data_IF_471696203991
#
_entry.id   IF_471696203991
#
_cell.length_a   1.000
_cell.length_b   1.000
_cell.length_c   1.000
_cell.angle_alpha   90.00
_cell.angle_beta   90.00
_cell.angle_gamma   90.00
#
_symmetry.space_group_name_H-M   'P 1'
#
loop_
_entity.id
_entity.type
_entity.pdbx_description
1 polymer ?
#
# COMPACT_ATOMS: atom_id res chain seq x y z
N UNK A 1 7.25 62.13 -24.96
CA UNK A 1 7.62 61.29 -24.06
C UNK A 1 6.04 60.67 -23.42
N UNK A 2 4.99 60.74 -23.68
CA UNK A 2 3.79 60.61 -22.61
C UNK A 2 3.61 58.87 -23.40
N UNK A 3 3.60 59.34 -24.66
CA UNK A 3 2.51 57.87 -25.50
C UNK A 3 3.72 56.56 -25.45
N UNK A 4 4.86 56.54 -25.25
CA UNK A 4 5.33 55.42 -25.05
C UNK A 4 5.24 54.71 -23.50
N UNK A 5 4.98 55.79 -22.82
CA UNK A 5 4.56 55.33 -21.46
C UNK A 5 3.73 54.78 -21.30
N UNK A 6 1.96 55.12 -21.96
CA UNK A 6 0.76 54.45 -22.44
C UNK A 6 1.06 53.15 -22.65
N UNK A 7 1.77 53.09 -23.77
CA UNK A 7 1.62 51.83 -24.38
C UNK A 7 2.61 50.61 -23.21
N UNK A 8 3.36 50.76 -22.68
CA UNK A 8 4.27 50.40 -21.94
C UNK A 8 3.27 49.52 -20.58
N UNK A 9 2.27 50.61 -20.45
CA UNK A 9 1.82 50.45 -19.38
C UNK A 9 0.31 49.66 -19.45
N UNK A 10 0.16 49.46 -20.85
CA UNK A 10 -1.50 49.04 -21.79
C UNK A 10 -0.59 47.27 -21.64
N UNK A 11 0.65 47.08 -21.88
CA UNK A 11 0.99 45.77 -22.74
C UNK A 11 1.34 44.95 -21.21
N UNK A 12 2.10 45.96 -20.50
CA UNK A 12 2.37 45.11 -18.99
C UNK A 12 0.90 44.70 -17.95
N UNK A 13 -0.18 45.62 -18.10
CA UNK A 13 -1.25 45.62 -17.46
C UNK A 13 -2.08 44.09 -18.15
N UNK A 14 -1.99 43.99 -19.58
CA UNK A 14 -2.54 42.44 -20.38
C UNK A 14 -1.63 41.47 -19.94
N UNK A 15 -0.39 41.65 -19.72
CA UNK A 15 0.75 40.33 -19.25
C UNK A 15 0.86 40.40 -17.85
N UNK A 16 0.20 41.15 -16.95
CA UNK A 16 0.28 41.02 -15.79
C UNK A 16 -1.31 40.09 -15.64
N UNK A 17 -2.41 40.40 -16.19
CA UNK A 17 -3.47 39.44 -16.03
C UNK A 17 -3.75 38.05 -16.79
N UNK A 18 -3.02 37.72 -17.91
CA UNK A 18 -2.86 36.69 -18.16
C UNK A 18 -2.18 36.02 -17.33
N UNK A 19 -1.02 36.70 -16.83
CA UNK A 19 -0.11 35.73 -15.77
C UNK A 19 -1.20 35.17 -14.49
N UNK A 20 -1.86 36.50 -14.11
CA UNK A 20 -2.52 35.96 -12.97
C UNK A 20 -3.96 34.76 -13.33
N UNK A 21 -4.77 34.94 -14.75
CA UNK A 21 -5.83 33.78 -15.72
C UNK A 21 -4.94 32.63 -15.20
N UNK A 22 -3.61 32.16 -15.81
CA UNK A 22 -2.80 31.35 -16.01
C UNK A 22 -2.61 30.57 -14.74
N UNK A 23 -2.02 31.11 -13.43
CA UNK A 23 -2.22 31.10 -12.10
C UNK A 23 -3.43 30.21 -11.63
N UNK A 24 -4.49 31.23 -11.70
CA UNK A 24 -5.56 30.44 -11.45
C UNK A 24 -5.90 29.47 -11.79
N UNK A 25 -5.46 29.07 -12.99
CA UNK A 25 -6.05 27.92 -13.92
C UNK A 25 -5.14 26.45 -13.19
N UNK A 26 -3.67 27.06 -13.45
CA UNK A 26 -2.77 26.53 -12.45
C UNK A 26 -3.75 25.49 -10.91
N UNK A 27 -3.85 26.66 -10.19
CA UNK A 27 -3.89 26.49 -8.91
C UNK A 27 -5.65 25.47 -8.90
N UNK A 28 -6.70 26.11 -10.10
CA UNK A 28 -7.67 24.97 -10.32
C UNK A 28 -7.27 23.89 -10.73
N UNK A 29 -6.35 23.50 -11.28
CA UNK A 29 -5.43 22.28 -11.65
C UNK A 29 -5.27 21.25 -10.92
N UNK A 30 -4.44 21.95 -9.77
CA UNK A 30 -3.93 21.29 -8.59
C UNK A 30 -4.75 20.56 -7.55
N UNK A 31 -5.96 21.85 -7.19
CA UNK A 31 -6.77 20.90 -6.57
C UNK A 31 -7.50 20.09 -6.97
N UNK A 32 -8.04 20.30 -8.02
CA UNK A 32 -8.92 19.02 -8.91
C UNK A 32 -7.67 17.67 -9.24
N UNK A 33 -6.39 17.87 -8.98
CA UNK A 33 -5.53 16.91 -9.36
C UNK A 33 -5.56 16.19 -7.57
N UNK A 34 -5.34 16.78 -6.71
CA UNK A 34 -5.47 17.08 -5.24
C UNK A 34 -6.45 16.10 -4.91
N UNK A 35 -7.73 16.61 -5.00
CA UNK A 35 -8.90 15.64 -4.94
C UNK A 35 -9.22 14.62 -5.30
N UNK A 36 -8.64 14.28 -7.05
CA UNK A 36 -8.74 12.96 -7.34
C UNK A 36 -7.66 12.23 -6.85
N UNK A 37 -6.48 12.25 -6.80
CA UNK A 37 -5.22 11.94 -5.68
C UNK A 37 -5.99 11.68 -4.32
N UNK A 38 -6.73 12.02 -3.63
CA UNK A 38 -7.12 11.92 -2.33
C UNK A 38 -8.26 10.91 -1.80
N UNK A 39 -8.78 10.35 -3.49
CA UNK A 39 -9.62 9.21 -3.31
C UNK A 39 -9.15 7.40 -2.55
N UNK A 40 -9.75 7.42 -1.69
CA UNK A 40 -9.45 6.20 -1.19
C UNK A 40 -9.87 4.88 -1.52
N UNK A 41 -8.74 4.24 -1.79
CA UNK A 41 -9.61 2.74 -3.17
C UNK A 41 -10.66 2.51 -1.92
N UNK A 42 -11.50 1.41 -2.84
CA UNK A 42 -12.63 0.97 -2.71
C UNK A 42 -12.47 -0.52 -1.69
N UNK A 43 -12.94 -0.79 -0.46
CA UNK A 43 -12.62 -1.94 -0.09
C UNK A 43 -12.76 -3.13 -0.70
N UNK A 44 -12.24 -4.70 -0.63
CA UNK A 44 -12.53 -5.56 -1.47
C UNK A 44 -12.73 -6.68 -0.72
N UNK A 45 -13.51 -7.75 -1.31
CA UNK A 45 -13.93 -8.82 -0.92
C UNK A 45 -12.66 -9.83 -1.11
N UNK A 46 -12.12 -10.34 0.06
CA UNK A 46 -10.63 -11.17 -0.22
C UNK A 46 -10.49 -12.33 -0.56
N UNK A 47 -11.89 -13.19 -0.42
CA UNK A 47 -11.83 -14.49 -0.92
C UNK A 47 -12.69 -13.79 -2.51
N UNK A 48 -13.00 -12.96 -3.18
CA UNK A 48 -14.08 -12.69 -4.80
C UNK A 48 -12.23 -12.64 -4.90
N UNK A 49 -11.22 -11.69 -4.36
CA UNK A 49 -10.02 -11.30 -5.36
C UNK A 49 -8.91 -12.47 -5.27
N UNK A 50 -8.96 -13.66 -4.51
CA UNK A 50 -8.03 -14.81 -4.60
C UNK A 50 -8.94 -14.99 -5.83
N UNK A 51 -9.64 -15.88 -5.81
CA UNK A 51 -10.77 -16.40 -7.02
C UNK A 51 -10.15 -16.09 -7.96
N UNK A 52 -10.47 -14.24 -8.27
CA UNK A 52 -10.00 -13.79 -9.44
C UNK A 52 -8.95 -14.09 -10.14
N UNK A 53 -7.91 -13.86 -8.53
CA UNK A 53 -6.29 -14.06 -9.02
C UNK A 53 -6.24 -15.19 -9.65
N UNK A 54 -6.47 -16.61 -9.10
CA UNK A 54 -6.68 -17.46 -9.37
C UNK A 54 -6.91 -17.99 -10.84
N UNK A 55 -7.99 -17.35 -11.26
CA UNK A 55 -8.35 -17.64 -12.80
C UNK A 55 -7.67 -16.93 -13.80
N UNK A 56 -7.10 -15.86 -13.31
CA UNK A 56 -6.28 -15.04 -14.48
C UNK A 56 -5.04 -15.50 -14.09
N UNK A 57 -4.10 -16.60 -13.29
CA UNK A 57 -2.57 -17.23 -13.19
C UNK A 57 -3.03 -18.65 -14.29
N UNK A 58 -4.62 -18.65 -14.20
CA UNK A 58 -4.41 -20.56 -15.04
C UNK A 58 -4.44 -21.59 -13.66
N UNK A 59 -4.84 -21.23 -12.63
CA UNK A 59 -4.30 -22.52 -11.71
C UNK A 59 -5.73 -22.94 -11.37
N UNK A 60 -5.77 -24.25 -12.41
CA UNK A 60 -6.52 -25.13 -12.57
C UNK A 60 -7.34 -25.63 -11.19
N UNK A 61 -8.06 -25.36 -10.74
CA UNK A 61 -9.15 -25.54 -9.46
C UNK A 61 -9.36 -27.55 -9.82
N UNK A 62 -8.35 -28.61 -9.14
CA UNK A 62 -8.70 -29.60 -9.34
C UNK A 62 -9.35 -30.47 -7.87
N UNK A 63 -10.52 -29.91 -7.72
CA UNK A 63 -11.35 -30.33 -6.30
C UNK A 63 -12.91 -30.39 -6.92
N UNK A 64 -13.50 -32.19 -6.60
CA UNK A 64 -14.85 -32.21 -7.03
C UNK A 64 -16.03 -31.28 -6.18
N UNK A 65 -15.72 -30.33 -5.74
CA UNK A 65 -16.55 -29.17 -4.86
C UNK A 65 -16.53 -27.79 -5.83
N UNK A 66 -15.57 -27.67 -6.40
CA UNK A 66 -15.66 -26.06 -6.92
C UNK A 66 -14.93 -25.19 -6.23
N UNK A 67 -14.40 -25.31 -5.41
CA UNK A 67 -13.49 -24.28 -4.65
C UNK A 67 -12.33 -25.54 -3.38
N UNK A 68 -11.08 -25.40 -3.71
CA UNK A 68 -10.14 -25.30 -2.93
C UNK A 68 -8.78 -25.12 -3.43
N UNK A 69 -8.51 -23.56 -3.10
CA UNK A 69 -6.86 -23.44 -2.91
C UNK A 69 -6.49 -24.08 -1.89
N UNK A 70 -5.02 -24.22 -1.35
CA UNK A 70 -4.07 -24.87 -0.37
C UNK A 70 -4.76 -23.29 0.90
N UNK A 71 -4.92 -24.08 1.90
CA UNK A 71 -4.93 -23.09 3.24
C UNK A 71 -3.59 -22.13 3.16
N UNK A 72 -4.47 -20.60 3.42
CA UNK A 72 -3.00 -19.91 3.23
C UNK A 72 -3.21 -19.00 1.94
N UNK A 73 -4.05 -19.57 0.73
CA UNK A 73 -3.53 -18.69 -0.75
C UNK A 73 -4.07 -17.37 -0.22
N UNK A 74 -5.72 -17.07 0.33
CA UNK A 74 -5.94 -16.16 0.31
C UNK A 74 -5.58 -15.22 1.41
N UNK A 75 -5.44 -15.12 2.48
CA UNK A 75 -4.42 -14.23 3.32
C UNK A 75 -3.03 -13.89 2.47
N UNK A 76 -2.19 -14.58 1.89
CA UNK A 76 -1.00 -14.30 0.87
C UNK A 76 -1.28 -13.41 -0.17
N UNK A 77 -2.97 -13.50 -1.21
CA UNK A 77 -3.86 -12.92 -1.86
C UNK A 77 -3.80 -11.77 -1.49
N UNK A 78 -4.24 -11.43 0.04
CA UNK A 78 -4.50 -10.51 0.50
C UNK A 78 -3.18 -9.47 0.68
N UNK A 79 -2.60 -10.23 0.92
CA UNK A 79 -1.43 -8.93 1.13
C UNK A 79 -0.60 -8.60 -0.01
N UNK A 80 -1.19 -9.28 -1.14
CA UNK A 80 -0.28 -9.08 -2.72
C UNK A 80 -1.61 -7.80 -2.87
N UNK A 81 -2.73 -7.72 -2.74
CA UNK A 81 -3.84 -7.22 -2.86
C UNK A 81 -3.46 -6.31 -2.13
N UNK A 82 -3.26 -5.66 -0.92
CA UNK A 82 -2.76 -5.01 -0.22
C UNK A 82 -1.58 -3.36 -1.01
N UNK A 83 -0.82 -4.80 -1.05
CA UNK A 83 0.48 -4.06 -1.37
C UNK A 83 0.22 -3.38 -2.89
N UNK A 84 -0.23 -4.41 -3.69
CA UNK A 84 -0.87 -3.66 -4.78
C UNK A 84 -1.65 -2.51 -5.44
N UNK A 85 -2.55 -2.56 -4.09
CA UNK A 85 -3.45 -1.01 -3.91
C UNK A 85 -2.51 -0.12 -3.30
N UNK A 86 -1.27 0.11 -2.90
CA UNK A 86 -0.64 1.29 -2.14
C UNK A 86 0.02 1.59 -3.20
N UNK A 87 0.39 0.49 -4.12
CA UNK A 87 1.75 1.16 -5.47
C UNK A 87 0.60 2.00 -6.34
N UNK A 88 -0.78 1.29 -6.78
CA UNK A 88 -1.40 1.37 -8.22
C UNK A 88 -2.59 1.74 -8.06
N UNK A 89 -2.77 2.75 -6.74
CA UNK A 89 -3.92 3.65 -6.26
C UNK A 89 -4.02 4.98 -7.11
N UNK A 90 -5.03 5.17 -7.24
CA UNK A 90 -4.81 6.90 -7.54
C UNK A 90 -3.68 7.94 -7.41
N UNK A 91 -3.18 8.54 -8.14
CA UNK A 91 -1.93 9.37 -8.02
C UNK A 91 -0.35 8.03 -7.44
N UNK A 92 -0.70 6.97 -7.44
CA UNK A 92 0.09 6.14 -7.42
C UNK A 92 0.80 5.82 -5.77
N UNK A 93 2.02 5.74 -5.30
CA UNK A 93 2.34 5.99 -3.78
C UNK A 93 3.37 7.35 -3.89
N UNK A 94 2.34 8.16 -2.94
CA UNK A 94 2.63 9.07 -2.74
C UNK A 94 3.51 10.22 -1.47
N UNK A 95 3.70 8.77 -0.41
CA UNK A 95 4.07 8.98 0.27
C UNK A 95 5.75 9.39 0.34
N UNK A 96 6.42 9.09 -0.85
CA UNK A 96 7.54 9.47 -1.38
C UNK A 96 7.90 10.65 -2.41
N UNK A 97 6.52 10.81 -2.96
CA UNK A 97 6.69 11.81 -3.98
C UNK A 97 7.16 13.35 -3.73
N UNK A 98 7.87 14.05 -4.50
CA UNK A 98 8.04 15.14 -4.07
C UNK A 98 7.97 16.70 -5.11
N UNK A 99 6.59 16.08 -6.08
CA UNK A 99 5.57 17.03 -6.52
C UNK A 99 4.26 17.54 -5.84
N UNK A 100 3.99 18.46 -6.71
CA UNK A 100 2.51 18.97 -6.73
C UNK A 100 1.74 18.53 -7.57
N UNK A 101 0.38 17.90 -6.69
CA UNK A 101 -0.13 18.05 -5.50
C UNK A 101 0.69 16.99 -4.56
N UNK A 102 1.11 16.10 -4.35
CA UNK A 102 1.57 14.65 -3.30
C UNK A 102 1.96 16.10 -2.01
N UNK A 103 3.00 16.62 -2.23
CA UNK A 103 3.26 17.28 -0.82
C UNK A 103 2.43 18.21 -0.28
N UNK A 104 1.09 18.30 -1.12
CA UNK A 104 0.18 19.06 -0.09
C UNK A 104 -0.67 18.21 0.82
N UNK A 105 -0.66 17.04 0.01
CA UNK A 105 -1.97 15.86 0.70
C UNK A 105 -1.70 15.27 1.79
N UNK A 106 -2.29 15.26 3.26
CA UNK A 106 -1.69 14.68 4.07
C UNK A 106 -2.94 13.59 4.97
N UNK A 107 -3.94 13.01 3.93
CA UNK A 107 -4.98 12.28 4.22
C UNK A 107 -4.28 10.74 3.60
N UNK A 108 -4.09 11.16 2.40
CA UNK A 108 -3.86 10.01 1.46
C UNK A 108 -2.21 9.36 2.08
N UNK A 109 -1.25 9.65 2.60
CA UNK A 109 -0.06 9.67 2.81
C UNK A 109 -0.15 8.45 3.94
N UNK A 110 -0.92 9.52 5.07
CA UNK A 110 -1.37 8.76 6.43
C UNK A 110 -1.81 7.38 6.47
N UNK A 111 -2.88 7.29 5.15
CA UNK A 111 -3.99 6.30 4.74
C UNK A 111 -2.78 5.16 4.65
N UNK A 112 -1.82 5.38 3.49
CA UNK A 112 -0.61 4.57 3.08
C UNK A 112 -0.04 4.02 3.88
N UNK A 113 0.39 4.78 5.08
CA UNK A 113 1.55 4.14 6.44
C UNK A 113 0.42 3.59 7.09
N UNK A 114 -1.04 3.40 7.11
CA UNK A 114 -1.27 2.24 8.18
C UNK A 114 -2.08 1.21 7.08
N UNK A 115 -2.06 0.93 5.81
CA UNK A 115 -2.26 -0.16 4.91
C UNK A 115 -0.54 -0.58 4.98
N UNK A 116 0.59 0.13 5.00
CA UNK A 116 1.72 -0.32 4.79
C UNK A 116 2.54 -1.55 6.50
N UNK A 117 1.85 -0.33 6.87
CA UNK A 117 1.90 -1.65 8.38
C UNK A 117 1.10 -2.44 8.57
N UNK A 118 -0.21 -2.47 7.85
CA UNK A 118 -0.81 -3.87 7.87
C UNK A 118 -0.43 -4.58 6.68
N UNK A 119 0.21 -4.51 6.05
CA UNK A 119 1.14 -5.24 4.77
C UNK A 119 1.94 -5.78 5.77
N UNK A 120 3.02 -5.13 6.33
CA UNK A 120 4.55 -5.36 6.94
C UNK A 120 4.25 -6.20 8.19
N UNK A 121 2.99 -6.32 9.29
CA UNK A 121 2.55 -6.98 10.42
C UNK A 121 2.18 -8.91 9.56
N UNK A 122 1.18 -8.08 8.44
CA UNK A 122 0.42 -9.46 7.92
C UNK A 122 2.17 -10.39 6.98
N UNK A 123 2.57 -9.89 6.42
CA UNK A 123 3.92 -10.56 6.02
C UNK A 123 4.79 -11.73 6.95
N UNK A 124 5.03 -10.61 8.13
CA UNK A 124 6.13 -11.02 9.06
C UNK A 124 5.20 -12.15 9.89
N UNK A 125 4.19 -12.44 10.16
CA UNK A 125 3.02 -12.85 10.63
C UNK A 125 3.13 -14.19 9.52
N UNK A 126 3.12 -14.07 8.08
CA UNK A 126 3.04 -15.02 7.30
C UNK A 126 4.28 -15.87 7.20
N UNK A 127 5.15 -15.03 7.60
CA UNK A 127 7.10 -16.07 7.09
C UNK A 127 7.41 -16.26 8.85
N UNK A 128 6.95 -15.67 9.64
CA UNK A 128 7.77 -15.74 10.74
C UNK A 128 6.58 -17.21 11.86
N UNK A 129 5.22 -17.23 11.36
CA UNK A 129 4.21 -17.89 12.15
C UNK A 129 3.19 -18.75 10.81
N UNK A 130 2.76 -18.23 10.46
CA UNK A 130 1.96 -18.96 9.92
C UNK A 130 2.30 -19.84 8.60
N UNK A 131 3.69 -19.86 7.94
CA UNK A 131 4.26 -20.40 7.25
C UNK A 131 5.07 -21.56 7.74
N UNK A 132 5.30 -21.40 8.93
CA UNK A 132 6.11 -22.61 9.27
C UNK A 132 5.56 -23.24 10.52
N UNK A 133 5.72 -24.65 10.16
CA UNK A 133 5.72 -25.79 11.54
C UNK A 133 6.08 -25.73 13.17
N UNK A 134 6.89 -25.08 13.20
CA UNK A 134 7.53 -24.81 14.39
C UNK A 134 8.25 -23.46 14.10
N UNK A 135 8.63 -22.47 15.60
CA UNK A 135 9.53 -21.33 15.68
C UNK A 135 11.20 -21.73 15.38
N UNK A 136 11.63 -22.96 15.31
CA UNK A 136 12.94 -23.47 14.92
C UNK A 136 12.68 -24.17 13.36
N UNK A 137 12.01 -24.22 12.78
CA UNK A 137 11.43 -24.73 11.27
C UNK A 137 12.35 -23.63 10.46
N UNK A 138 12.72 -24.31 8.80
CA UNK A 138 13.02 -23.37 7.97
C UNK A 138 12.20 -22.27 7.59
N UNK A 139 12.66 -21.26 7.39
CA UNK A 139 11.95 -19.90 6.83
C UNK A 139 11.41 -20.38 5.29
N UNK A 140 10.50 -20.17 4.85
CA UNK A 140 10.49 -19.96 3.53
C UNK A 140 11.04 -19.28 2.39
N UNK A 141 12.02 -19.53 1.71
CA UNK A 141 13.05 -18.57 0.85
C UNK A 141 11.99 -17.74 0.42
N UNK A 142 11.22 -17.42 -0.40
CA UNK A 142 10.32 -16.80 -0.64
C UNK A 142 9.37 -15.75 0.15
N UNK A 143 8.94 -15.64 0.74
CA UNK A 143 8.65 -14.64 2.55
C UNK A 143 10.07 -14.02 3.03
N UNK A 144 11.49 -15.31 3.15
CA UNK A 144 12.44 -14.70 3.73
C UNK A 144 13.18 -13.65 3.05
N UNK A 145 12.70 -13.14 1.61
CA UNK A 145 12.77 -12.09 0.59
C UNK A 145 11.62 -10.46 0.64
N UNK A 146 10.57 -11.67 0.68
CA UNK A 146 9.38 -10.33 0.46
C UNK A 146 8.74 -9.94 1.67
N UNK A 147 9.32 -10.07 2.77
CA UNK A 147 9.16 -9.21 3.95
C UNK A 147 10.16 -7.78 4.33
N UNK A 148 11.50 -8.10 3.71
CA UNK A 148 12.16 -7.48 4.07
C UNK A 148 12.03 -6.40 2.93
N UNK A 149 11.93 -6.59 1.84
CA UNK A 149 11.27 -5.54 0.82
C UNK A 149 10.39 -4.46 1.33
N UNK A 150 9.29 -4.89 2.06
CA UNK A 150 7.99 -4.23 2.58
C UNK A 150 8.50 -3.79 3.53
N UNK A 151 9.84 -4.00 4.32
CA UNK A 151 10.57 -3.10 5.57
C UNK A 151 11.46 -1.72 4.94
N UNK A 152 11.66 -2.42 3.49
CA UNK A 152 12.04 -0.62 2.83
C UNK A 152 11.75 0.75 3.00
N UNK A 153 12.48 1.77 3.29
CA UNK A 153 12.55 3.15 3.72
C UNK A 153 11.27 3.53 2.82
N UNK A 154 10.44 4.28 3.25
CA UNK A 154 9.12 4.24 2.93
C UNK A 154 9.07 5.32 1.93
N UNK A 155 9.80 6.37 2.31
CA UNK A 155 10.00 7.80 2.10
C UNK A 155 11.08 8.11 1.15
N UNK A 156 11.91 6.76 0.33
CA UNK A 156 12.84 6.87 -0.64
C UNK A 156 12.54 7.17 -1.87
N UNK A 157 12.52 8.25 -2.62
CA UNK A 157 12.34 8.99 -3.82
C UNK A 157 13.67 8.54 -5.04
N UNK A 158 14.42 8.46 -4.32
CA UNK A 158 15.78 7.86 -5.40
C UNK A 158 16.00 6.60 -5.44
N UNK A 159 17.39 6.31 -6.29
CA UNK A 159 17.44 4.79 -5.94
C UNK A 159 17.88 4.04 -4.85
N UNK A 160 17.51 3.06 -4.85
CA UNK A 160 16.52 2.15 -5.46
C UNK A 160 14.92 3.07 -4.92
N UNK A 161 14.43 3.02 -5.51
CA UNK A 161 12.66 3.83 -4.78
C UNK A 161 12.10 2.90 -4.58
N UNK A 162 11.07 3.14 -3.38
CA UNK A 162 10.08 2.76 -2.34
C UNK A 162 9.57 1.82 -3.00
N UNK A 163 8.56 1.88 -4.53
CA UNK A 163 8.09 1.55 -5.34
C UNK A 163 9.00 0.04 -5.73
N UNK A 164 9.96 0.70 -6.37
CA UNK A 164 10.88 -0.83 -6.65
C UNK A 164 11.02 -1.71 -6.00
N UNK A 165 11.19 -1.72 -4.61
CA UNK A 165 11.55 -2.48 -3.51
C UNK A 165 10.08 -3.29 -3.22
N UNK A 166 9.31 -2.67 -3.16
CA UNK A 166 7.54 -2.51 -2.91
C UNK A 166 7.27 -3.77 -3.94
N UNK A 167 7.70 -3.58 -5.24
CA UNK A 167 6.83 -4.17 -6.82
C UNK A 167 8.16 -5.58 -5.95
N UNK A 168 9.19 -6.19 -5.84
CA UNK A 168 9.98 -6.98 -5.83
C UNK A 168 9.58 -8.03 -4.32
N UNK A 169 8.91 -7.37 -3.36
CA UNK A 169 7.96 -7.74 -2.67
C UNK A 169 7.11 -8.97 -2.65
N UNK A 170 6.17 -8.35 -3.37
CA UNK A 170 5.07 -8.67 -4.36
C UNK A 170 5.35 -9.85 -5.23
N UNK A 171 6.42 -9.78 -6.29
CA UNK A 171 7.05 -10.67 -6.64
C UNK A 171 7.57 -12.14 -6.03
N UNK A 172 8.10 -11.87 -4.78
CA UNK A 172 8.53 -12.90 -3.89
C UNK A 172 7.15 -13.99 -3.03
N UNK A 173 5.75 -12.58 -2.78
CA UNK A 173 4.82 -13.25 -2.69
C UNK A 173 3.87 -14.10 -3.95
N UNK A 174 4.25 -13.43 -4.75
CA UNK A 174 3.75 -14.47 -5.88
C UNK A 174 4.51 -15.95 -6.25
N UNK A 175 5.65 -15.63 -6.17
CA UNK A 175 5.99 -16.93 -6.00
C UNK A 175 6.14 -17.80 -4.81
N UNK A 176 5.92 -17.45 -3.72
CA UNK A 176 5.43 -18.37 -2.49
C UNK A 176 4.05 -18.53 -2.72
N UNK A 177 3.27 -18.18 -3.34
CA UNK A 177 1.78 -18.35 -3.56
C UNK A 177 1.77 -19.31 -4.92
N UNK A 178 2.12 -19.60 -5.65
CA UNK A 178 2.83 -20.71 -6.58
C UNK A 178 3.17 -21.58 -6.37
N UNK A 179 4.27 -21.46 -5.55
CA UNK A 179 4.33 -23.04 -4.99
C UNK A 179 3.31 -23.70 -3.69
N UNK A 180 3.36 -22.46 -3.53
CA UNK A 180 1.72 -23.02 -2.30
C UNK A 180 0.65 -23.93 -3.26
N UNK A 181 0.60 -23.74 -4.41
CA UNK A 181 -1.00 -23.99 -5.48
C UNK A 181 -0.01 -25.31 -6.03
N UNK A 182 1.40 -25.55 -6.20
CA UNK A 182 1.88 -26.75 -7.69
C UNK A 182 2.35 -28.09 -6.11
N UNK A 183 1.47 -29.04 -6.26
CA UNK A 183 1.88 -29.97 -6.06
C UNK A 183 3.13 -30.52 -6.82
N UNK A 184 3.76 -30.11 -7.71
CA UNK A 184 4.90 -30.70 -8.13
C UNK A 184 6.36 -29.94 -7.86
N UNK A 185 6.30 -28.98 -7.64
CA UNK A 185 7.41 -27.93 -6.97
C UNK A 185 8.14 -29.21 -5.90
N UNK A 186 9.80 -28.87 -5.97
CA UNK A 186 9.95 -29.97 -5.26
C UNK A 186 10.56 -28.91 -4.00
N UNK A 187 9.91 -27.43 -3.55
CA UNK A 187 10.19 -27.46 -2.37
C UNK A 187 8.66 -26.16 -2.42
N UNK A 188 7.97 -27.25 -2.22
CA UNK A 188 6.45 -26.74 -2.10
C UNK A 188 6.13 -25.64 -0.90
N UNK A 189 5.16 -24.54 -1.53
CA UNK A 189 4.73 -23.68 0.07
C UNK A 189 4.18 -24.40 0.82
N UNK A 190 4.30 -23.67 2.60
CA UNK A 190 3.46 -24.48 2.97
C UNK A 190 2.52 -23.08 4.07
N UNK A 191 1.68 -23.30 4.72
CA UNK A 191 0.69 -22.40 5.48
C UNK A 191 0.18 -23.74 6.45
N UNK A 192 0.24 -23.09 8.15
CA UNK A 192 -0.20 -24.33 8.92
C UNK A 192 -1.27 -23.78 10.05
N UNK A 193 -2.32 -23.83 9.37
CA UNK A 193 -3.84 -23.61 10.21
C UNK A 193 -4.14 -23.89 11.66
N UNK A 194 -2.25 -23.44 12.86
CA UNK A 194 -3.07 -23.97 14.10
C UNK A 194 -3.41 -22.43 14.81
N UNK A 195 -3.84 -22.62 15.76
CA UNK A 195 -4.90 -22.00 16.54
C UNK A 195 -3.07 -21.10 17.32
N UNK A 196 -2.02 -21.31 17.55
CA UNK A 196 -0.93 -21.08 18.27
C UNK A 196 -0.28 -19.92 17.04
N UNK A 197 -0.41 -20.45 16.13
CA UNK A 197 0.07 -19.39 15.31
C UNK A 197 -0.72 -18.13 15.01
N UNK A 198 -1.97 -18.29 14.60
CA UNK A 198 -3.07 -17.46 14.42
C UNK A 198 -2.78 -16.22 15.57
N UNK A 199 -3.00 -16.83 16.66
CA UNK A 199 -2.94 -16.31 17.97
C UNK A 199 -1.75 -14.93 18.36
N UNK A 200 -0.40 -15.78 17.78
CA UNK A 200 0.82 -14.76 17.49
C UNK A 200 0.54 -13.58 16.52
N UNK A 201 -0.06 -13.75 15.73
CA UNK A 201 -0.71 -12.82 14.16
C UNK A 201 -1.21 -11.78 15.15
N UNK A 202 -2.99 -12.24 15.69
CA UNK A 202 -3.88 -11.19 16.95
C UNK A 202 -3.13 -10.55 17.48
N UNK A 203 -2.30 -11.19 18.40
CA UNK A 203 -1.67 -10.58 19.92
C UNK A 203 -0.88 -9.38 18.87
N UNK A 204 -0.17 -9.16 17.83
CA UNK A 204 0.21 -8.30 17.10
C UNK A 204 -0.53 -7.17 17.00
N UNK A 205 -1.65 -7.27 16.20
CA UNK A 205 -3.16 -6.73 15.63
C UNK A 205 -3.48 -5.71 17.28
N UNK A 206 -3.80 -6.85 18.29
CA UNK A 206 -3.97 -5.96 19.61
C UNK A 206 -3.16 -5.04 20.23
N UNK A 207 -1.62 -5.22 19.88
CA UNK A 207 -0.88 -4.19 20.13
C UNK A 207 -0.77 -2.67 19.46
N UNK A 208 -1.38 -3.22 17.72
CA UNK A 208 -1.46 -2.23 16.91
C UNK A 208 -2.77 -1.14 17.35
N UNK A 209 -3.53 -1.88 17.51
CA UNK A 209 -5.06 -1.43 17.86
C UNK A 209 -5.01 -0.46 19.03
N UNK A 210 -4.34 -1.04 20.22
CA UNK A 210 -4.03 -0.33 21.69
C UNK A 210 -3.02 0.87 20.98
N UNK A 211 -2.32 0.80 20.70
CA UNK A 211 -1.38 1.97 20.17
C UNK A 211 -2.02 3.22 19.53
N UNK A 212 -2.98 2.86 18.50
CA UNK A 212 -3.97 3.44 17.77
C UNK A 212 -4.69 4.36 18.81
N UNK A 213 -5.62 3.57 19.60
CA UNK A 213 -6.55 3.52 20.75
C UNK A 213 -5.63 4.72 21.55
N UNK A 214 -4.34 4.97 22.19
CA UNK A 214 -3.78 5.64 22.85
C UNK A 214 -3.41 6.98 22.43
N UNK A 215 -3.15 7.09 21.11
CA UNK A 215 -2.88 7.91 20.45
C UNK A 215 -4.07 9.16 19.92
N UNK A 216 -5.11 8.45 19.66
CA UNK A 216 -6.37 9.11 18.80
C UNK A 216 -7.16 9.54 20.63
N UNK A 217 -6.95 8.95 21.56
CA UNK A 217 -7.22 9.99 22.89
C UNK A 217 -6.19 11.04 23.57
N UNK A 218 -5.28 10.59 23.26
CA UNK A 218 -4.45 11.97 23.48
C UNK A 218 -4.26 12.88 22.51
N UNK A 219 -4.87 13.27 21.14
CA UNK A 219 -5.02 13.85 20.50
C UNK A 219 -6.40 14.91 20.48
N UNK A 220 -7.51 13.75 21.08
CA UNK A 220 -8.62 14.47 22.42
C UNK A 220 -8.04 15.70 23.52
N UNK A 221 -7.64 14.71 24.14
CA UNK A 221 -7.19 15.76 25.56
C UNK A 221 -6.14 16.85 25.19
N UNK A 222 -5.74 16.76 24.53
CA UNK A 222 -4.78 18.08 23.96
C UNK A 222 -5.90 19.22 23.19
N UNK A 223 -7.29 18.84 22.61
CA UNK A 223 -7.84 19.74 21.86
C UNK A 223 -8.61 20.23 23.75
N UNK A 224 -9.20 19.62 24.61
CA UNK A 224 -9.55 20.44 25.69
C UNK A 224 -8.64 21.16 26.54
N UNK A 225 -7.23 20.98 26.40
CA UNK A 225 -6.70 21.48 27.16
C UNK A 225 -5.69 22.87 27.11
N UNK A 226 -6.88 23.35 25.92
CA UNK A 226 -6.37 24.46 25.15
C UNK A 226 -7.83 25.87 24.78
N UNK A 227 -8.83 24.77 25.01
CA UNK A 227 -10.45 25.83 25.90
C UNK A 227 -10.37 26.07 27.05
#
# INVERSE_FOLDING_TARGET
MAASDFSQEAESKGFAWFLGVLGAFSVIGIVVLAGYWSIEPLSFNVVAEAKMTQEKNNISASSPDGYVYPDGYVFGNTLVRIAETLLYKQGGYLTNDVGVPGVLLDNIPAWEYGALIMLRDGASALRNHLARAQSQSAEDPDLAKAEPYFYYERNSWALPSTEAEYEKGIVALHSYMRRLVDPTDKNPGHFYSRADNLWQYVEIIIKRLGGISTRLSASTDRYEAYD
#
